data_IF_414603943171
#
_entry.id   IF_414603943171
#
_cell.length_a   1.000
_cell.length_b   1.000
_cell.length_c   1.000
_cell.angle_alpha   90.00
_cell.angle_beta   90.00
_cell.angle_gamma   90.00
#
_symmetry.space_group_name_H-M   'P 1'
#
loop_
_entity.id
_entity.type
_entity.pdbx_description
1 polymer ?
#
# COMPACT_ATOMS: atom_id res chain seq x y z
N UNK A 1 0.64 -0.58 6.67
CA UNK A 1 2.00 -0.99 4.91
C UNK A 1 1.24 -1.72 3.97
N UNK A 2 -0.07 -2.11 4.58
CA UNK A 2 -1.21 -3.08 3.24
C UNK A 2 -1.57 -1.91 2.13
N UNK A 3 -1.97 -0.80 2.40
CA UNK A 3 -2.18 0.31 1.52
C UNK A 3 -1.05 0.60 0.24
N UNK A 4 0.42 0.81 1.07
CA UNK A 4 1.52 0.99 0.32
C UNK A 4 1.68 0.21 -0.88
N UNK A 5 1.66 -1.15 -0.38
CA UNK A 5 1.82 -2.25 -1.19
C UNK A 5 0.75 -2.38 -2.58
N UNK A 6 -0.26 -2.29 -1.94
CA UNK A 6 -1.70 -1.79 -3.18
C UNK A 6 -1.14 -0.88 -3.76
N UNK A 7 -0.94 0.43 -3.72
CA UNK A 7 -0.64 1.32 -4.42
C UNK A 7 0.45 1.49 -5.45
N UNK A 8 1.40 0.48 -4.77
CA UNK A 8 2.69 0.56 -5.33
C UNK A 8 2.68 -1.08 -6.17
N UNK A 9 1.49 -2.24 -6.06
CA UNK A 9 2.10 -2.87 -6.62
C UNK A 9 2.98 -4.00 -6.13
N UNK A 10 3.42 -3.85 -4.78
CA UNK A 10 4.72 -4.62 -4.23
C UNK A 10 4.11 -5.96 -3.45
N UNK A 11 4.95 -7.23 -3.97
CA UNK A 11 4.80 -7.96 -3.26
C UNK A 11 4.97 -8.40 -1.69
N UNK A 12 4.32 -9.00 -0.85
CA UNK A 12 4.75 -8.71 0.34
C UNK A 12 6.21 -9.96 0.43
N UNK A 13 7.43 -8.74 1.13
CA UNK A 13 8.67 -10.06 1.66
C UNK A 13 9.01 -11.36 1.82
N UNK A 14 7.42 -11.55 2.60
CA UNK A 14 7.73 -13.34 3.05
C UNK A 14 7.42 -14.23 1.57
N UNK A 15 6.78 -13.54 0.28
CA UNK A 15 7.30 -14.34 -0.79
C UNK A 15 8.40 -14.46 -1.12
N UNK A 16 9.61 -13.50 -1.11
CA UNK A 16 10.71 -13.79 -1.14
C UNK A 16 11.60 -14.76 -0.64
N UNK A 17 11.03 -14.51 1.16
CA UNK A 17 11.44 -15.68 1.77
C UNK A 17 11.29 -17.28 1.35
N UNK A 18 9.67 -17.20 1.80
CA UNK A 18 9.28 -18.28 0.64
C UNK A 18 9.89 -19.32 -0.16
N UNK A 19 9.97 -18.07 -1.40
CA UNK A 19 10.89 -18.59 -2.29
C UNK A 19 11.98 -19.53 -2.50
N UNK A 20 12.95 -18.60 -1.42
CA UNK A 20 14.55 -18.50 -1.19
C UNK A 20 14.81 -20.44 -0.31
N UNK A 21 13.34 -20.16 0.75
CA UNK A 21 13.32 -22.22 1.67
C UNK A 21 12.75 -23.24 0.63
N UNK A 22 12.16 -22.52 -0.13
CA UNK A 22 11.53 -23.82 -1.16
C UNK A 22 12.40 -24.26 -2.20
N UNK A 23 13.17 -23.21 -2.71
CA UNK A 23 14.73 -23.40 -3.37
C UNK A 23 15.43 -24.51 -2.65
N UNK A 24 15.47 -23.92 -1.91
CA UNK A 24 16.46 -24.55 -0.54
C UNK A 24 16.36 -25.88 -0.47
N UNK A 25 14.92 -26.30 0.10
CA UNK A 25 14.78 -27.65 0.22
C UNK A 25 14.73 -28.62 -0.95
N UNK A 26 13.92 -27.87 -1.91
CA UNK A 26 14.47 -28.42 -3.47
C UNK A 26 15.75 -29.10 -3.54
N UNK A 27 16.46 -28.24 -3.39
CA UNK A 27 18.22 -28.57 -3.79
C UNK A 27 18.35 -29.75 -2.59
N UNK A 28 18.19 -29.49 -1.28
CA UNK A 28 18.41 -30.76 -0.52
C UNK A 28 17.87 -32.28 -0.93
N UNK A 29 16.30 -31.43 -1.13
CA UNK A 29 16.00 -32.78 -1.17
C UNK A 29 16.52 -34.05 -2.88
N UNK A 30 17.15 -33.15 -3.48
CA UNK A 30 17.70 -33.99 -4.70
C UNK A 30 19.00 -34.22 -4.29
N UNK A 31 19.66 -33.87 -3.24
CA UNK A 31 21.06 -34.58 -2.69
C UNK A 31 20.94 -35.74 -3.01
N UNK A 32 22.07 -36.59 -2.63
CA UNK A 32 22.15 -37.88 -2.15
C UNK A 32 22.24 -38.26 -0.84
N UNK A 33 21.71 -39.65 -0.55
CA UNK A 33 21.22 -39.96 0.79
C UNK A 33 22.35 -39.75 1.92
N UNK A 34 23.65 -39.80 1.47
CA UNK A 34 24.92 -39.71 1.91
C UNK A 34 25.22 -38.45 3.10
N UNK A 35 24.79 -37.67 2.01
CA UNK A 35 24.97 -36.05 2.18
C UNK A 35 24.24 -35.29 3.58
N UNK A 36 25.34 -34.92 4.18
CA UNK A 36 24.74 -34.08 5.61
C UNK A 36 23.61 -33.48 5.87
N UNK A 37 23.56 -32.37 4.61
CA UNK A 37 22.28 -31.92 4.21
C UNK A 37 20.71 -32.36 4.15
N UNK A 38 20.80 -33.80 3.74
CA UNK A 38 20.02 -34.73 3.28
C UNK A 38 19.51 -35.39 4.35
N UNK A 39 20.13 -35.42 4.64
CA UNK A 39 20.32 -36.63 6.48
C UNK A 39 19.69 -35.54 7.40
N UNK A 40 20.23 -34.36 7.68
CA UNK A 40 19.65 -32.68 8.74
C UNK A 40 18.37 -32.74 7.95
N UNK A 41 18.01 -32.78 6.96
CA UNK A 41 16.65 -32.53 6.28
C UNK A 41 15.89 -33.67 7.08
N UNK A 42 15.88 -34.36 6.54
CA UNK A 42 14.97 -35.62 6.76
C UNK A 42 14.90 -36.12 8.29
N UNK A 43 16.04 -35.77 9.09
CA UNK A 43 15.72 -35.45 10.38
C UNK A 43 14.41 -34.17 11.09
N UNK A 44 14.65 -33.26 10.31
CA UNK A 44 13.80 -32.31 10.70
C UNK A 44 12.73 -32.26 10.16
N UNK A 45 12.35 -33.33 9.46
CA UNK A 45 11.23 -33.39 8.59
C UNK A 45 10.53 -34.84 10.11
N UNK A 46 11.35 -35.70 10.44
CA UNK A 46 10.57 -36.37 11.37
C UNK A 46 10.83 -35.44 12.59
N UNK A 47 11.21 -34.59 12.90
CA UNK A 47 10.95 -33.38 14.43
C UNK A 47 9.56 -32.95 13.87
N UNK A 48 9.77 -32.48 13.46
CA UNK A 48 8.13 -31.58 12.50
C UNK A 48 6.81 -32.43 12.96
N UNK A 49 6.94 -33.58 13.32
CA UNK A 49 6.24 -34.38 13.41
C UNK A 49 5.90 -35.11 14.93
N UNK A 50 6.92 -34.38 15.81
CA UNK A 50 6.62 -34.62 17.31
C UNK A 50 6.49 -33.37 17.66
N UNK A 51 5.59 -33.82 18.99
CA UNK A 51 5.42 -33.04 20.04
C UNK A 51 6.13 -31.97 20.41
N UNK A 52 7.80 -32.37 20.50
CA UNK A 52 8.83 -32.04 21.29
C UNK A 52 9.34 -30.87 20.38
N UNK A 53 8.78 -30.56 19.62
CA UNK A 53 9.44 -29.98 18.02
C UNK A 53 9.39 -28.36 18.85
N UNK A 54 10.35 -27.86 18.34
CA UNK A 54 10.99 -26.38 18.80
C UNK A 54 10.99 -25.89 17.58
N UNK A 55 9.84 -24.75 16.69
CA UNK A 55 9.18 -24.89 15.84
C UNK A 55 10.66 -23.66 15.62
N UNK A 56 11.05 -22.61 16.09
CA UNK A 56 12.38 -21.65 16.37
C UNK A 56 13.36 -22.15 15.47
N UNK A 57 13.98 -23.46 15.74
CA UNK A 57 14.97 -24.32 15.87
C UNK A 57 14.63 -25.59 14.50
N UNK A 58 13.65 -25.52 13.82
CA UNK A 58 12.92 -25.87 13.00
C UNK A 58 12.85 -25.35 11.63
N UNK A 59 13.52 -24.99 10.55
CA UNK A 59 13.82 -24.27 9.40
C UNK A 59 12.28 -24.96 8.55
N UNK A 60 12.33 -26.53 8.50
CA UNK A 60 11.05 -26.62 7.78
C UNK A 60 9.89 -26.87 8.49
N UNK A 61 9.62 -26.52 10.25
CA UNK A 61 8.07 -26.49 10.45
C UNK A 61 7.92 -25.09 10.30
N UNK A 62 8.78 -24.19 10.21
CA UNK A 62 8.63 -22.61 9.77
C UNK A 62 8.05 -22.41 8.64
N UNK A 63 8.42 -23.36 7.86
CA UNK A 63 8.40 -23.29 6.13
C UNK A 63 6.83 -23.54 6.31
N UNK A 64 6.54 -25.22 6.49
CA UNK A 64 5.26 -25.73 7.16
C UNK A 64 3.99 -24.58 7.74
N UNK A 65 4.55 -24.28 8.58
CA UNK A 65 3.73 -22.80 9.18
C UNK A 65 3.33 -21.61 8.11
N UNK A 66 4.20 -21.12 7.51
CA UNK A 66 3.83 -20.32 6.50
C UNK A 66 3.08 -20.29 5.40
N UNK A 67 2.95 -22.20 4.76
CA UNK A 67 2.39 -22.91 3.87
C UNK A 67 1.14 -22.85 4.23
N UNK A 68 0.84 -23.26 5.88
CA UNK A 68 -0.52 -23.37 6.35
C UNK A 68 -1.04 -22.38 6.64
N UNK A 69 -0.57 -20.98 6.68
CA UNK A 69 -1.12 -19.69 6.85
C UNK A 69 -2.04 -19.55 5.76
N UNK A 70 -1.14 -20.18 4.65
CA UNK A 70 -2.04 -19.53 3.10
C UNK A 70 -2.48 -20.81 3.04
N UNK A 71 -2.97 -22.13 3.60
CA UNK A 71 -3.51 -23.17 3.24
C UNK A 71 -2.92 -23.91 1.93
N UNK A 72 -1.62 -23.85 2.36
CA UNK A 72 -0.86 -24.94 1.27
C UNK A 72 0.10 -25.89 1.63
N UNK A 73 -0.25 -26.36 2.66
CA UNK A 73 0.78 -27.40 3.79
C UNK A 73 0.34 -28.69 2.74
N UNK A 74 -0.50 -29.21 2.30
CA UNK A 74 -0.21 -30.48 1.77
C UNK A 74 1.01 -30.67 0.47
N UNK A 75 1.34 -29.42 -0.11
CA UNK A 75 1.63 -29.02 -1.34
C UNK A 75 3.44 -29.22 -0.85
N UNK A 76 3.59 -29.10 0.33
CA UNK A 76 5.45 -28.82 0.47
C UNK A 76 5.89 -30.39 0.16
N UNK A 77 5.23 -31.19 0.45
CA UNK A 77 5.80 -32.86 0.08
C UNK A 77 5.44 -32.95 -1.87
N UNK A 78 4.90 -32.11 -2.75
CA UNK A 78 4.85 -32.53 -4.05
C UNK A 78 5.92 -31.36 -4.70
N UNK A 79 6.62 -30.86 -4.56
CA UNK A 79 7.67 -30.14 -4.43
C UNK A 79 8.95 -30.96 -4.80
N UNK A 80 9.12 -31.05 -6.48
CA UNK A 80 9.90 -32.07 -7.17
C UNK A 80 10.99 -31.10 -8.23
N UNK A 81 10.21 -30.30 -8.47
CA UNK A 81 10.56 -29.38 -9.96
C UNK A 81 10.80 -27.73 -9.53
N UNK A 82 11.97 -27.00 -9.90
CA UNK A 82 11.50 -25.58 -9.82
C UNK A 82 10.84 -25.09 -10.44
N UNK A 83 9.75 -25.79 -11.29
CA UNK A 83 8.30 -25.20 -11.52
C UNK A 83 7.13 -25.20 -10.26
N UNK A 84 7.70 -26.29 -9.89
CA UNK A 84 6.66 -26.31 -8.65
C UNK A 84 6.69 -25.41 -7.42
N UNK A 85 7.84 -24.85 -7.48
CA UNK A 85 8.32 -24.15 -6.46
C UNK A 85 7.90 -22.58 -7.21
N UNK A 86 7.84 -22.51 -8.36
CA UNK A 86 7.07 -21.20 -9.11
C UNK A 86 5.89 -20.95 -8.49
N UNK A 87 4.85 -22.60 -9.10
CA UNK A 87 3.81 -21.96 -8.69
C UNK A 87 3.18 -21.79 -7.32
N UNK A 88 3.70 -22.82 -6.35
CA UNK A 88 3.74 -22.70 -4.99
C UNK A 88 3.96 -21.10 -4.48
N UNK A 89 4.86 -20.35 -5.07
CA UNK A 89 5.02 -19.08 -5.06
C UNK A 89 4.05 -17.85 -4.83
N UNK A 90 3.37 -18.46 -6.13
CA UNK A 90 2.80 -17.54 -7.21
C UNK A 90 1.31 -17.94 -6.24
N UNK A 91 1.15 -19.27 -5.82
CA UNK A 91 -0.47 -19.34 -4.97
C UNK A 91 -0.36 -18.69 -3.64
N UNK A 92 0.72 -18.30 -3.06
CA UNK A 92 1.33 -17.57 -1.75
C UNK A 92 1.21 -16.38 -2.04
N UNK A 93 1.76 -15.52 -3.02
CA UNK A 93 1.33 -14.28 -3.46
C UNK A 93 -0.11 -13.46 -3.61
N UNK A 94 -0.40 -14.37 -4.49
CA UNK A 94 -2.17 -14.27 -4.60
C UNK A 94 -2.97 -14.28 -3.11
N UNK A 95 -2.74 -15.13 -1.74
CA UNK A 95 -3.49 -15.27 -1.00
C UNK A 95 -3.11 -13.81 -0.32
N UNK A 96 -1.44 -13.40 -0.23
CA UNK A 96 -1.20 -12.34 0.54
C UNK A 96 -1.85 -11.21 0.14
N UNK A 97 -1.64 -11.21 -1.46
CA UNK A 97 -2.25 -9.82 -2.10
C UNK A 97 -3.90 -9.97 -1.65
N UNK A 98 -4.22 -10.87 -1.76
CA UNK A 98 -6.09 -11.02 -0.90
C UNK A 98 -6.31 -10.45 0.58
N UNK A 99 -5.43 -11.01 1.57
CA UNK A 99 -4.97 -10.73 2.66
C UNK A 99 -5.13 -8.92 2.88
N UNK A 100 -4.11 -8.39 1.80
CA UNK A 100 -4.04 -6.97 1.46
C UNK A 100 -5.61 -6.06 1.12
N UNK A 101 -5.89 -6.55 0.44
CA UNK A 101 -7.19 -6.00 -0.58
C UNK A 101 -8.43 -6.06 0.40
N UNK A 102 -8.39 -7.51 1.30
CA UNK A 102 -9.39 -7.84 2.38
C UNK A 102 -9.44 -6.64 3.30
N UNK A 103 -8.20 -6.27 3.71
CA UNK A 103 -7.54 -5.43 4.79
C UNK A 103 -7.90 -3.87 4.47
N UNK A 104 -7.72 -3.52 3.31
CA UNK A 104 -8.52 -2.11 2.64
C UNK A 104 -9.79 -2.19 2.74
N UNK A 105 -10.67 -3.57 2.23
CA UNK A 105 -12.00 -3.11 2.24
C UNK A 105 -13.10 -2.88 3.44
N UNK A 106 -12.33 -3.54 4.38
CA UNK A 106 -12.75 -3.47 5.97
C UNK A 106 -12.25 -2.78 6.90
N UNK A 107 -11.22 -1.50 6.43
CA UNK A 107 -10.66 -0.65 7.04
C UNK A 107 -11.74 0.62 7.18
N UNK A 108 -11.40 0.59 8.46
CA UNK A 108 -12.00 2.42 9.07
C UNK A 108 -10.72 3.30 8.93
N UNK A 109 -9.83 3.64 8.10
CA UNK A 109 -8.71 4.45 8.27
C UNK A 109 -9.39 5.71 7.08
N UNK A 110 -8.87 4.73 5.94
CA UNK A 110 -9.80 5.10 4.48
C UNK A 110 -10.15 4.44 3.78
N UNK A 111 -11.19 4.45 4.00
CA UNK A 111 -12.52 4.31 3.43
C UNK A 111 -12.82 4.49 1.67
N UNK A 112 -12.18 5.73 1.08
CA UNK A 112 -12.06 6.34 0.20
C UNK A 112 -11.25 5.76 -1.35
N UNK A 113 -9.65 5.48 -0.43
CA UNK A 113 -8.84 4.29 -1.17
C UNK A 113 -9.42 3.33 -2.27
N UNK A 114 -10.22 2.23 -1.71
CA UNK A 114 -10.74 1.28 -2.32
C UNK A 114 -11.73 1.36 -3.67
N UNK A 115 -11.80 3.13 -3.40
CA UNK A 115 -12.39 3.74 -5.06
C UNK A 115 -11.62 4.17 -6.06
N UNK A 116 -10.34 4.08 -5.24
CA UNK A 116 -9.41 5.20 -6.79
C UNK A 116 -8.06 4.58 -6.72
N UNK A 117 -8.19 3.10 -6.16
CA UNK A 117 -7.02 1.72 -5.99
C UNK A 117 -7.25 1.27 -7.26
N UNK A 118 -6.11 0.50 -7.89
CA UNK A 118 -5.93 -0.75 -8.75
C UNK A 118 -6.13 -1.53 -7.84
N UNK A 119 -6.16 -1.78 -6.36
CA UNK A 119 -6.15 -2.91 -5.57
C UNK A 119 -4.76 -4.04 -5.99
N UNK A 120 -3.96 -3.48 -6.49
CA UNK A 120 -2.52 -4.19 -5.89
C UNK A 120 -1.50 -5.14 -7.66
N UNK A 121 -2.38 -4.11 -8.73
CA UNK A 121 -1.80 -4.49 -9.82
C UNK A 121 -0.90 -3.33 -10.22
N UNK A 122 -0.91 -2.28 -9.07
CA UNK A 122 -0.31 -1.14 -9.13
C UNK A 122 -0.88 0.35 -9.99
N UNK A 123 -0.43 1.26 -9.27
CA UNK A 123 -1.38 2.42 -9.72
C UNK A 123 -0.59 3.06 -11.02
N UNK A 124 -1.22 3.35 -12.22
CA UNK A 124 -0.60 3.89 -13.38
C UNK A 124 -0.26 4.55 -13.54
N UNK A 125 -0.41 6.15 -12.64
CA UNK A 125 0.44 7.63 -12.23
C UNK A 125 2.00 7.63 -12.17
N UNK A 126 1.71 6.29 -11.24
CA UNK A 126 3.77 5.81 -10.57
C UNK A 126 4.34 5.71 -12.03
N UNK A 127 3.78 5.21 -13.15
CA UNK A 127 4.89 5.10 -14.41
C UNK A 127 4.78 6.08 -15.33
N UNK A 128 4.06 7.25 -15.16
CA UNK A 128 3.76 8.84 -15.96
C UNK A 128 5.79 9.20 -15.76
N UNK A 129 6.01 10.08 -16.62
CA UNK A 129 7.29 10.59 -16.94
C UNK A 129 7.37 11.99 -16.22
N UNK A 130 6.97 11.73 -15.32
CA UNK A 130 7.34 13.10 -14.14
C UNK A 130 7.64 12.97 -12.83
N UNK A 131 8.43 14.06 -12.15
CA UNK A 131 9.12 14.35 -11.59
C UNK A 131 8.46 13.68 -10.07
N UNK A 132 9.14 13.11 -9.69
CA UNK A 132 9.21 12.02 -8.19
C UNK A 132 8.31 12.75 -6.85
N UNK A 133 8.53 14.11 -7.13
CA UNK A 133 7.83 15.31 -5.88
C UNK A 133 6.19 14.90 -6.31
N UNK A 134 5.97 15.08 -7.50
CA UNK A 134 4.71 15.11 -8.31
C UNK A 134 3.77 13.67 -7.96
N UNK A 135 4.43 12.47 -8.18
CA UNK A 135 4.32 11.08 -7.54
C UNK A 135 4.16 11.02 -6.33
N UNK A 136 4.82 11.46 -5.38
CA UNK A 136 5.24 11.45 -3.67
C UNK A 136 3.47 12.45 -3.22
N UNK A 137 3.63 13.69 -3.71
CA UNK A 137 2.39 14.13 -3.07
C UNK A 137 0.85 13.46 -3.73
N UNK A 138 0.82 12.77 -4.77
CA UNK A 138 -0.34 12.28 -5.38
C UNK A 138 -0.30 10.91 -4.65
N UNK A 139 0.72 10.34 -4.25
CA UNK A 139 0.21 9.18 -3.59
C UNK A 139 0.39 9.68 -1.79
N UNK A 140 0.40 10.58 -0.97
CA UNK A 140 0.16 10.76 -0.25
C UNK A 140 -1.22 11.14 0.08
N UNK A 141 -1.64 12.36 -1.04
CA UNK A 141 -3.26 12.71 -1.09
C UNK A 141 -4.20 10.99 -1.28
N UNK A 142 -3.90 10.04 -1.95
CA UNK A 142 -4.62 9.18 -2.16
C UNK A 142 -4.55 8.42 -1.52
N UNK A 143 -3.33 7.51 -0.79
CA UNK A 143 -3.20 7.30 0.68
C UNK A 143 -3.61 8.20 2.37
N UNK A 144 -3.58 9.21 2.50
CA UNK A 144 -4.08 10.09 3.13
C UNK A 144 -5.96 9.28 4.16
N UNK A 145 -5.64 9.43 5.25
CA UNK A 145 -7.14 9.38 6.10
C UNK A 145 -7.72 11.31 6.05
N UNK A 146 -8.94 11.30 5.37
CA UNK A 146 -9.42 12.65 4.99
C UNK A 146 -9.50 13.70 5.58
N UNK A 147 -10.02 13.13 7.22
CA UNK A 147 -9.85 13.93 8.81
C UNK A 147 -8.94 14.07 9.12
N UNK A 148 -8.12 13.32 9.19
CA UNK A 148 -6.71 13.56 9.78
C UNK A 148 -5.40 12.95 9.32
N UNK A 149 -4.39 13.59 8.97
CA UNK A 149 -3.49 13.34 8.19
C UNK A 149 -2.40 14.40 8.27
N UNK A 150 -1.06 14.15 7.76
CA UNK A 150 0.17 15.16 7.19
C UNK A 150 0.32 14.77 6.02
N UNK A 151 0.71 15.95 5.57
CA UNK A 151 1.03 15.94 3.50
C UNK A 151 2.48 16.63 3.85
N UNK A 152 3.76 15.94 3.27
CA UNK A 152 4.84 16.37 3.20
C UNK A 152 5.30 16.84 1.67
N UNK A 153 6.15 18.37 1.91
CA UNK A 153 5.97 18.43 0.29
C UNK A 153 7.19 19.58 0.18
N UNK A 154 8.46 19.00 0.15
CA UNK A 154 9.36 19.97 -0.28
C UNK A 154 10.22 21.19 1.08
N UNK A 155 10.25 20.32 2.32
CA UNK A 155 10.64 20.83 3.19
C UNK A 155 9.21 21.09 4.19
N UNK A 156 8.25 21.42 3.57
CA UNK A 156 6.61 21.84 4.07
C UNK A 156 5.63 20.66 4.42
N UNK A 157 5.25 21.30 5.79
CA UNK A 157 4.42 19.99 5.86
C UNK A 157 3.30 20.93 6.15
N UNK A 158 1.72 20.16 5.57
CA UNK A 158 0.25 20.57 6.17
C UNK A 158 -0.36 19.40 6.72
N UNK A 159 -0.51 19.98 8.41
CA UNK A 159 -1.62 19.09 8.81
C UNK A 159 -2.80 19.34 8.65
N UNK A 160 -4.06 18.33 8.90
CA UNK A 160 -4.96 18.31 8.82
C UNK A 160 -5.92 17.69 9.68
N UNK A 161 -6.57 18.06 10.61
CA UNK A 161 -7.66 17.31 11.91
C UNK A 161 -8.58 18.28 12.12
N UNK A 162 -9.71 17.10 12.25
CA UNK A 162 -11.10 17.71 12.46
C UNK A 162 -11.26 18.57 13.68
N UNK A 163 -10.51 18.34 14.49
CA UNK A 163 -10.72 18.78 15.81
C UNK A 163 -9.80 20.29 15.74
N UNK A 164 -9.37 20.74 14.87
CA UNK A 164 -9.14 22.18 14.65
C UNK A 164 -9.58 23.06 13.83
N UNK A 165 -9.90 24.36 13.87
CA UNK A 165 -10.58 25.06 12.72
C UNK A 165 -9.08 25.47 11.37
N UNK A 166 -9.49 25.61 10.58
CA UNK A 166 -8.93 26.13 9.42
C UNK A 166 -8.31 27.36 9.52
N UNK A 167 -6.79 27.17 9.37
CA UNK A 167 -6.37 28.92 9.91
C UNK A 167 -6.30 29.81 8.74
N UNK A 168 -6.63 29.10 7.25
CA UNK A 168 -6.28 29.60 6.10
C UNK A 168 -7.69 30.53 5.68
N UNK A 169 -8.97 30.03 6.32
CA UNK A 169 -9.96 30.71 6.51
C UNK A 169 -10.72 31.28 7.71
N UNK A 170 -11.32 32.31 7.67
CA UNK A 170 -12.05 33.02 8.27
C UNK A 170 -13.76 32.35 8.84
N UNK A 171 -13.59 31.22 8.11
CA UNK A 171 -15.00 30.40 8.77
C UNK A 171 -15.22 29.33 9.57
N UNK A 172 -14.45 29.51 10.29
CA UNK A 172 -14.38 28.51 11.53
C UNK A 172 -14.97 26.91 11.00
N UNK A 173 -14.79 26.62 10.08
CA UNK A 173 -14.58 25.74 9.13
C UNK A 173 -13.67 24.43 9.39
N UNK A 174 -13.87 23.48 9.48
CA UNK A 174 -12.78 21.84 10.39
C UNK A 174 -11.49 21.83 9.26
N UNK A 175 -10.68 21.99 9.98
CA UNK A 175 -9.19 21.81 9.62
C UNK A 175 -9.09 20.44 9.03
N UNK A 176 -9.65 20.00 7.91
CA UNK A 176 -9.46 18.57 7.44
C UNK A 176 -9.28 18.72 5.62
N UNK A 177 -8.96 17.38 5.01
CA UNK A 177 -8.41 17.43 3.99
C UNK A 177 -9.18 17.59 2.87
N UNK A 178 -10.87 17.29 3.34
CA UNK A 178 -11.90 17.96 2.72
C UNK A 178 -12.13 18.65 2.03
N UNK A 179 -12.43 19.86 3.28
CA UNK A 179 -11.86 21.45 3.37
C UNK A 179 -11.22 22.14 2.43
N UNK A 180 -9.74 21.91 2.80
CA UNK A 180 -8.69 21.76 1.70
C UNK A 180 -9.18 21.65 0.13
N UNK A 181 -9.45 20.78 -0.10
CA UNK A 181 -9.69 19.83 -1.37
C UNK A 181 -10.95 20.96 -1.92
N UNK A 182 -12.18 20.83 -1.26
CA UNK A 182 -13.20 21.56 -2.28
C UNK A 182 -14.08 22.24 -1.30
N UNK A 183 -13.74 23.06 0.00
CA UNK A 183 -14.35 23.98 0.70
C UNK A 183 -14.04 25.19 0.70
N UNK A 184 -12.78 25.12 1.05
CA UNK A 184 -12.05 26.32 1.57
C UNK A 184 -11.81 27.76 0.53
N UNK A 185 -12.52 29.01 1.09
CA UNK A 185 -13.39 29.89 -0.15
C UNK A 185 -11.90 30.45 -0.45
N UNK A 186 -10.65 30.76 0.53
CA UNK A 186 -9.24 30.86 0.38
C UNK A 186 -8.34 30.21 -1.27
N UNK A 187 -9.11 29.39 -1.62
CA UNK A 187 -8.16 29.00 -2.53
C UNK A 187 -9.36 28.35 -3.61
N UNK A 188 -10.56 29.26 -3.55
CA UNK A 188 -11.80 28.76 -4.19
C UNK A 188 -11.38 29.01 -6.00
N UNK A 189 -10.66 30.50 -5.65
CA UNK A 189 -9.87 30.90 -7.12
C UNK A 189 -9.25 29.62 -8.38
N UNK A 190 -8.31 29.21 -7.56
CA UNK A 190 -7.41 28.33 -7.40
C UNK A 190 -7.97 27.10 -7.53
N UNK A 191 -9.05 26.28 -6.70
CA UNK A 191 -9.89 25.26 -7.37
C UNK A 191 -10.77 25.21 -8.35
N UNK A 192 -11.31 26.07 -9.32
CA UNK A 192 -11.40 26.79 -10.14
C UNK A 192 -10.80 27.12 -11.08
N UNK A 193 -9.65 27.04 -11.24
CA UNK A 193 -8.45 26.77 -12.29
C UNK A 193 -7.97 25.86 -12.82
N UNK A 194 -7.95 24.57 -11.63
CA UNK A 194 -6.86 23.23 -11.39
C UNK A 194 -8.07 22.29 -11.61
N UNK A 195 -9.00 22.31 -10.76
CA UNK A 195 -9.64 21.09 -9.99
C UNK A 195 -11.43 21.34 -10.71
N UNK A 196 -11.80 22.05 -10.89
CA UNK A 196 -13.54 21.99 -11.64
C UNK A 196 -13.41 21.17 -12.86
N UNK A 197 -12.80 20.91 -13.73
CA UNK A 197 -13.11 19.45 -14.47
C UNK A 197 -13.17 18.52 -13.82
N UNK A 198 -12.96 18.01 -12.36
CA UNK A 198 -12.90 16.68 -12.03
C UNK A 198 -14.20 17.47 -10.77
N UNK A 199 -14.72 18.06 -10.56
CA UNK A 199 -15.43 18.52 -9.39
C UNK A 199 -17.26 19.24 -10.07
N UNK A 200 -18.12 17.92 -9.69
CA UNK A 200 -19.16 18.35 -10.28
C UNK A 200 -20.35 18.89 -8.89
N UNK A 201 -20.66 19.85 -9.10
CA UNK A 201 -21.41 20.46 -7.84
C UNK A 201 -22.12 19.54 -7.16
N UNK A 202 -23.10 19.22 -7.64
CA UNK A 202 -24.56 18.00 -7.34
C UNK A 202 -23.66 16.87 -6.80
N UNK A 203 -22.32 16.47 -6.68
CA UNK A 203 -22.21 14.75 -6.26
C UNK A 203 -21.70 15.43 -4.95
N UNK A 204 -21.79 14.09 -3.63
CA UNK A 204 -21.37 13.74 -2.49
C UNK A 204 -19.91 14.30 -2.40
N UNK A 205 -18.98 14.33 -1.00
CA UNK A 205 -17.94 14.45 -1.14
C UNK A 205 -16.71 13.62 -1.48
N UNK A 206 -17.30 12.26 -1.36
CA UNK A 206 -16.97 10.74 -1.66
C UNK A 206 -16.75 10.49 -3.12
N UNK A 207 -17.97 10.72 -4.11
CA UNK A 207 -17.80 11.08 -5.58
C UNK A 207 -16.71 12.02 -5.88
N UNK A 208 -16.77 13.96 -5.26
CA UNK A 208 -15.41 14.51 -5.92
C UNK A 208 -14.34 13.37 -5.25
N UNK A 209 -13.80 13.24 -4.39
CA UNK A 209 -12.51 12.85 -3.71
C UNK A 209 -12.13 11.52 -4.46
N UNK A 210 -13.48 10.68 -5.25
CA UNK A 210 -13.26 9.31 -6.13
C UNK A 210 -12.83 10.24 -7.63
N UNK A 211 -13.69 10.81 -8.29
CA UNK A 211 -13.00 11.43 -9.35
C UNK A 211 -11.74 12.70 -9.58
N UNK A 212 -11.47 13.49 -8.58
CA UNK A 212 -10.13 13.80 -8.48
C UNK A 212 -9.17 13.15 -8.41
N UNK A 213 -8.88 11.98 -7.30
CA UNK A 213 -8.10 11.44 -6.98
C UNK A 213 -8.02 9.85 -8.12
N UNK A 214 -9.15 9.43 -8.60
CA UNK A 214 -8.72 8.43 -9.18
C UNK A 214 -7.58 9.20 -10.76
N UNK A 215 -6.28 8.87 -10.97
CA UNK A 215 -5.11 9.43 -11.69
C UNK A 215 -5.35 8.71 -13.06
N UNK A 216 -6.10 9.61 -14.12
CA UNK A 216 -6.14 8.72 -15.41
C UNK A 216 -5.31 9.40 -16.38
N UNK A 217 -4.62 10.81 -16.23
CA UNK A 217 -3.70 11.08 -17.17
C UNK A 217 -2.70 11.63 -16.49
N UNK A 218 -1.83 12.37 -17.19
CA UNK A 218 -0.45 13.11 -16.31
C UNK A 218 -0.70 15.08 -16.56
N UNK A 219 -2.26 15.09 -17.35
CA UNK A 219 -2.34 16.87 -17.51
C UNK A 219 -3.18 16.72 -15.90
N UNK A 220 -4.07 15.85 -15.14
CA UNK A 220 -4.91 15.59 -13.74
C UNK A 220 -3.50 15.58 -12.77
N UNK A 221 -2.85 14.78 -12.54
CA UNK A 221 -1.72 14.60 -12.04
C UNK A 221 -1.15 16.31 -11.97
N UNK A 222 -0.92 16.84 -12.81
CA UNK A 222 0.15 17.97 -12.95
C UNK A 222 -0.77 19.01 -12.22
N UNK A 223 -2.04 19.39 -12.69
CA UNK A 223 -2.90 20.17 -12.12
C UNK A 223 -3.02 19.89 -10.65
N UNK A 224 -3.56 18.80 -10.01
CA UNK A 224 -3.85 18.54 -8.96
C UNK A 224 -2.00 19.04 -7.71
N UNK A 225 -0.99 18.52 -8.70
CA UNK A 225 0.04 19.18 -7.91
C UNK A 225 0.48 20.66 -8.02
N UNK A 226 -0.01 21.27 -9.08
CA UNK A 226 -0.06 22.81 -8.99
C UNK A 226 -1.08 23.58 -8.16
N UNK A 227 -2.76 22.97 -7.48
CA UNK A 227 -2.97 23.22 -6.91
C UNK A 227 -2.98 22.84 -5.31
N UNK A 228 -2.27 21.89 -5.03
CA UNK A 228 -2.16 21.23 -3.70
C UNK A 228 -0.71 21.93 -2.93
N UNK A 229 0.28 22.31 -4.35
CA UNK A 229 1.64 22.95 -3.99
C UNK A 229 1.31 24.19 -3.84
N UNK A 230 0.41 24.89 -4.37
CA UNK A 230 -0.10 26.48 -4.00
C UNK A 230 -0.52 26.31 -2.22
N UNK A 231 -1.74 25.46 -2.05
CA UNK A 231 -2.19 25.73 -0.65
C UNK A 231 -1.43 25.19 0.41
N UNK A 232 -0.07 24.58 0.05
CA UNK A 232 1.20 24.10 1.58
C UNK A 232 1.74 25.06 1.16
N UNK A 233 1.95 26.28 0.27
CA UNK A 233 3.18 27.10 0.54
C UNK A 233 2.47 28.39 0.98
N UNK A 234 1.00 28.56 0.42
CA UNK A 234 0.42 29.97 1.50
C UNK A 234 0.23 29.12 2.83
N UNK A 235 -0.19 28.09 2.90
CA UNK A 235 -0.70 27.84 4.27
C UNK A 235 0.62 28.01 5.38
N UNK A 236 2.14 27.75 4.31
CA UNK A 236 3.87 27.93 5.31
C UNK A 236 3.34 29.48 5.76
N UNK A 237 3.37 29.96 5.03
CA UNK A 237 3.54 31.51 4.80
C UNK A 237 2.62 32.16 5.91
N UNK A 238 0.97 31.56 6.01
CA UNK A 238 0.63 32.25 6.78
C UNK A 238 0.42 31.71 8.88
N UNK A 239 1.40 30.37 8.72
CA UNK A 239 2.10 29.77 9.86
C UNK A 239 3.30 30.37 10.43
N UNK A 240 4.22 31.07 9.55
CA UNK A 240 5.26 32.06 9.48
C UNK A 240 4.67 33.65 9.79
N UNK A 241 3.54 33.83 10.07
CA UNK A 241 3.59 35.07 10.41
C UNK A 241 2.57 35.08 11.66
N UNK A 242 2.37 33.76 12.15
CA UNK A 242 1.58 33.52 13.77
C UNK A 242 2.90 33.70 14.57
#
# INVERSE_FOLDING_TARGET
MHYIRLELGLNHIECVVLKRMLMWYLKIRRMGAERLPKICLERLLELNMMPTNKVKYNWVSQLNQKLSSAGLEDELHRVETKGDVIRLVEKYKRNKLLIDINRVLNSRYNGLFQHISSLGTGELYLNYDKNIWKMRLISQLRLAQPNFCSIYHKGCVAKFSREEICMLCNQLAENSLLHALFGCPTFEVSRRMYLVEYLQEDQGYEEKYKNLLFIDSPTKLDKIFAYFSSYIKYGQFVIDLE
#
